data_IF_760131729416
#
_entry.id   IF_760131729416
#
_cell.length_a   1.000
_cell.length_b   1.000
_cell.length_c   1.000
_cell.angle_alpha   90.00
_cell.angle_beta   90.00
_cell.angle_gamma   90.00
#
_symmetry.space_group_name_H-M   'P 1'
#
loop_
_entity.id
_entity.type
_entity.pdbx_description
1 polymer ?
#
# COMPACT_ATOMS: atom_id res chain seq x y z
N UNK A 1 7.54 -0.42 -7.32
CA UNK A 1 6.15 0.61 -7.15
C UNK A 1 7.17 2.07 -7.87
N UNK A 2 8.19 2.24 -7.11
CA UNK A 2 9.22 3.41 -8.22
C UNK A 2 9.27 3.38 -9.59
N UNK A 3 9.95 2.11 -9.84
CA UNK A 3 9.58 1.71 -11.42
C UNK A 3 9.12 1.99 -12.48
N UNK A 4 7.71 1.16 -11.85
CA UNK A 4 6.37 1.21 -12.67
C UNK A 4 5.25 2.63 -12.77
N UNK A 5 6.15 3.35 -11.58
CA UNK A 5 6.02 5.04 -11.84
C UNK A 5 6.95 5.82 -11.80
N UNK A 6 8.09 5.55 -12.22
CA UNK A 6 9.31 6.47 -12.85
C UNK A 6 9.49 7.20 -11.95
N UNK A 7 9.53 7.14 -10.80
CA UNK A 7 9.23 7.71 -9.86
C UNK A 7 10.07 7.61 -8.53
N UNK A 8 11.19 8.27 -7.80
CA UNK A 8 12.03 7.43 -6.79
C UNK A 8 11.51 7.95 -5.52
N UNK A 9 10.25 8.43 -5.21
CA UNK A 9 9.56 9.15 -4.33
C UNK A 9 8.04 8.38 -3.82
N UNK A 10 8.11 7.40 -5.12
CA UNK A 10 6.96 6.43 -5.26
C UNK A 10 7.03 5.43 -4.36
N UNK A 11 5.73 5.78 -3.12
CA UNK A 11 5.82 4.42 -1.91
C UNK A 11 4.12 4.16 -1.54
N UNK A 12 3.85 3.57 -1.20
CA UNK A 12 2.39 3.15 -0.56
C UNK A 12 2.43 4.35 0.32
N UNK A 13 3.11 5.11 1.20
CA UNK A 13 2.81 6.06 1.53
C UNK A 13 2.47 7.64 1.16
N UNK A 14 3.01 7.34 0.29
CA UNK A 14 2.84 8.36 -1.15
C UNK A 14 1.93 8.71 -2.31
N UNK A 15 1.01 7.34 -2.01
CA UNK A 15 -0.07 7.44 -3.04
C UNK A 15 -0.90 7.03 -1.90
N UNK A 16 -1.37 7.39 -1.02
CA UNK A 16 -2.29 7.27 0.36
C UNK A 16 -2.99 5.84 0.29
N UNK A 17 -2.09 4.65 0.07
CA UNK A 17 -2.45 3.52 0.37
C UNK A 17 -2.69 3.13 2.19
N UNK A 18 -1.58 3.54 2.65
CA UNK A 18 -1.48 4.13 4.38
C UNK A 18 -2.42 4.72 4.89
N UNK A 19 -2.77 5.72 4.10
CA UNK A 19 -3.63 6.54 4.60
C UNK A 19 -4.98 5.69 4.71
N UNK A 20 -5.52 5.24 3.57
CA UNK A 20 -6.33 4.20 3.37
C UNK A 20 -6.88 3.42 3.92
N UNK A 21 -5.76 2.80 4.76
CA UNK A 21 -5.74 1.51 5.50
C UNK A 21 -6.08 2.42 7.50
N UNK A 22 -5.28 2.99 7.31
CA UNK A 22 -5.36 4.18 8.70
C UNK A 22 -6.70 4.24 8.48
N UNK A 23 -7.82 4.58 7.81
CA UNK A 23 -8.78 5.10 7.94
C UNK A 23 -10.15 3.88 7.87
N UNK A 24 -9.58 2.82 7.14
CA UNK A 24 -10.49 1.69 7.07
C UNK A 24 -10.19 0.93 8.65
N UNK A 25 -9.05 0.98 9.25
CA UNK A 25 -8.81 0.61 10.64
C UNK A 25 -9.77 1.19 11.67
N UNK A 26 -9.33 2.52 11.37
CA UNK A 26 -10.24 3.55 12.35
C UNK A 26 -11.96 3.28 11.96
N UNK A 27 -12.15 2.86 10.94
CA UNK A 27 -13.70 2.98 10.83
C UNK A 27 -14.40 1.45 11.52
N UNK A 28 -13.83 0.14 11.27
CA UNK A 28 -13.46 -0.66 12.30
C UNK A 28 -13.40 -0.75 13.87
N UNK A 29 -12.37 0.20 14.08
CA UNK A 29 -12.38 0.51 15.46
C UNK A 29 -13.77 1.58 16.35
N UNK A 30 -14.11 2.32 15.32
CA UNK A 30 -15.10 3.01 15.92
C UNK A 30 -16.13 3.03 15.86
N UNK A 31 -16.73 1.64 14.70
CA UNK A 31 -17.76 1.37 14.90
C UNK A 31 -18.39 0.08 14.43
N UNK A 32 -17.46 -0.72 14.09
CA UNK A 32 -17.53 -2.08 14.87
C UNK A 32 -17.45 -3.10 16.00
N UNK A 33 -16.97 -1.99 17.15
CA UNK A 33 -17.29 -2.89 18.08
C UNK A 33 -18.27 -3.16 18.61
N UNK A 34 -19.33 -2.50 18.03
CA UNK A 34 -21.06 -2.02 18.22
C UNK A 34 -21.79 -3.72 17.79
N UNK A 35 -20.66 -4.22 17.01
CA UNK A 35 -21.71 -5.36 16.54
C UNK A 35 -21.01 -6.51 16.87
N UNK A 36 -19.43 -6.96 17.07
CA UNK A 36 -18.93 -8.63 17.25
C UNK A 36 -17.77 -7.90 18.11
N UNK A 37 -17.33 -8.09 19.81
CA UNK A 37 -16.19 -7.88 20.29
C UNK A 37 -14.88 -8.94 19.74
N UNK A 38 -15.81 -10.14 20.02
CA UNK A 38 -14.85 -11.03 19.50
C UNK A 38 -14.10 -11.44 18.14
N UNK A 39 -15.04 -10.34 16.84
CA UNK A 39 -14.35 -10.16 15.77
C UNK A 39 -13.24 -9.23 15.70
N UNK A 40 -13.03 -8.09 16.75
CA UNK A 40 -12.38 -7.30 16.33
C UNK A 40 -10.68 -7.36 15.84
N UNK A 41 -10.05 -8.24 16.36
CA UNK A 41 -8.95 -9.03 15.85
C UNK A 41 -8.52 -9.19 14.64
N UNK A 42 -10.14 -9.68 13.57
CA UNK A 42 -10.12 -9.86 12.42
C UNK A 42 -10.65 -8.97 11.73
N UNK A 43 -11.81 -8.14 12.00
CA UNK A 43 -12.38 -6.86 11.18
C UNK A 43 -10.86 -6.05 11.02
N UNK A 44 -10.41 -5.43 12.11
CA UNK A 44 -9.61 -4.50 12.07
C UNK A 44 -8.26 -4.64 11.04
N UNK A 45 -7.96 -5.56 11.00
CA UNK A 45 -6.62 -6.00 9.65
C UNK A 45 -7.65 -5.95 8.61
N UNK A 46 -8.82 -6.58 8.37
CA UNK A 46 -9.30 -7.29 6.80
C UNK A 46 -10.23 -5.55 6.59
N UNK A 47 -10.44 -4.48 7.28
CA UNK A 47 -10.99 -3.52 6.76
C UNK A 47 -10.10 -2.60 6.27
N UNK A 48 -8.91 -2.57 7.06
CA UNK A 48 -7.82 -1.34 6.93
C UNK A 48 -6.94 -2.23 5.12
N UNK A 49 -6.77 -3.31 5.09
CA UNK A 49 -6.42 -4.23 3.79
C UNK A 49 -7.67 -4.10 2.50
N UNK A 50 -8.87 -4.61 2.76
CA UNK A 50 -9.74 -3.75 1.65
C UNK A 50 -10.02 -2.72 1.21
N UNK A 51 -10.24 -1.63 2.20
CA UNK A 51 -9.92 -0.43 1.89
C UNK A 51 -8.38 -0.13 1.41
N UNK A 52 -7.23 -0.40 1.82
CA UNK A 52 -5.73 -0.12 1.17
C UNK A 52 -5.64 -0.39 -0.37
N UNK A 53 -6.28 -1.88 -0.35
CA UNK A 53 -6.51 -2.31 -1.99
C UNK A 53 -7.62 -1.92 -2.96
N UNK A 54 -8.54 -1.72 -2.20
CA UNK A 54 -9.33 -0.71 -3.20
C UNK A 54 -9.10 0.49 -3.62
N UNK A 55 -8.05 1.50 -2.68
CA UNK A 55 -6.99 2.55 -3.14
C UNK A 55 -6.15 2.72 -4.68
N UNK A 56 -5.34 1.53 -4.05
CA UNK A 56 -4.95 0.60 -4.94
C UNK A 56 -5.18 0.58 -6.66
N UNK A 57 -6.53 0.08 -6.13
CA UNK A 57 -7.35 -0.25 -7.50
C UNK A 57 -8.13 0.96 -7.81
N UNK A 58 -8.26 1.81 -7.38
CA UNK A 58 -8.90 3.47 -7.72
C UNK A 58 -7.90 3.97 -8.53
N UNK A 59 -6.14 3.67 -8.18
CA UNK A 59 -5.35 4.40 -8.51
C UNK A 59 -4.95 3.80 -9.81
N UNK A 60 -5.10 2.47 -9.50
CA UNK A 60 -4.65 2.12 -10.68
C UNK A 60 -5.39 2.10 -12.37
N UNK A 61 -7.02 2.24 -12.03
CA UNK A 61 -7.80 2.56 -13.17
C UNK A 61 -7.60 3.85 -13.37
N UNK A 62 -7.36 4.96 -12.79
CA UNK A 62 -7.09 6.23 -13.28
C UNK A 62 -5.67 6.08 -14.19
N UNK A 63 -4.87 5.26 -13.64
CA UNK A 63 -3.65 5.38 -14.41
C UNK A 63 -3.69 4.75 -15.97
N UNK A 64 -4.88 4.08 -15.90
CA UNK A 64 -5.34 3.76 -17.10
C UNK A 64 -5.79 4.75 -18.20
N UNK A 65 -6.36 5.50 -18.06
CA UNK A 65 -7.31 7.12 -18.40
C UNK A 65 -6.00 7.36 -20.12
N UNK A 66 -6.60 7.68 -20.55
CA UNK A 66 -5.54 8.05 -21.67
C UNK A 66 -5.30 9.84 -21.26
N UNK A 67 -3.70 10.09 -21.69
CA UNK A 67 -3.22 11.36 -20.83
C UNK A 67 -2.84 11.36 -19.38
N UNK A 68 -3.29 10.35 -18.76
CA UNK A 68 -2.54 10.08 -17.37
C UNK A 68 -1.15 10.48 -17.23
N UNK A 69 -0.19 11.01 -16.49
CA UNK A 69 1.11 11.05 -16.67
C UNK A 69 1.47 10.51 -15.65
N UNK A 70 3.16 10.01 -14.97
CA UNK A 70 3.38 9.47 -13.67
C UNK A 70 2.72 10.95 -12.52
N UNK A 71 3.25 12.00 -12.99
CA UNK A 71 3.23 13.80 -12.36
C UNK A 71 1.47 13.42 -11.46
N UNK A 72 0.64 12.85 -12.44
CA UNK A 72 -1.32 13.08 -12.41
C UNK A 72 -1.51 11.76 -11.28
N UNK A 73 -0.81 10.99 -11.67
CA UNK A 73 -1.06 9.38 -10.32
C UNK A 73 -0.50 10.18 -8.84
N UNK A 74 0.91 10.95 -9.21
CA UNK A 74 1.83 11.63 -8.20
C UNK A 74 0.25 12.43 -7.12
N UNK A 75 -0.04 13.48 -7.77
CA UNK A 75 -1.02 14.55 -7.44
C UNK A 75 -2.27 13.54 -7.04
N UNK A 76 -2.80 12.76 -7.73
CA UNK A 76 -4.04 11.72 -7.17
C UNK A 76 -3.71 11.36 -5.83
N UNK A 77 -2.19 10.83 -5.52
CA UNK A 77 -1.99 9.91 -4.27
C UNK A 77 -1.75 11.16 -3.43
N UNK A 78 -1.04 12.32 -3.17
CA UNK A 78 -1.60 13.34 -2.49
C UNK A 78 -2.89 13.87 -1.96
N UNK A 79 -3.90 13.94 -3.13
CA UNK A 79 -5.50 14.09 -2.59
C UNK A 79 -5.80 13.18 -1.96
N UNK A 80 -5.54 12.01 -2.37
CA UNK A 80 -5.83 10.70 -1.28
C UNK A 80 -5.51 10.75 -0.06
N UNK A 81 -4.28 11.05 0.00
CA UNK A 81 -3.84 11.50 1.66
C UNK A 81 -4.09 12.18 2.47
N UNK A 82 -4.55 13.17 1.72
CA UNK A 82 -5.34 14.16 2.50
C UNK A 82 -6.51 14.21 2.72
N UNK A 83 -7.82 13.50 1.34
CA UNK A 83 -9.27 12.67 1.93
C UNK A 83 -9.08 11.70 3.29
N UNK A 84 -8.30 11.12 2.57
CA UNK A 84 -8.33 9.81 4.06
C UNK A 84 -7.99 9.99 5.34
N UNK A 85 -6.61 11.44 5.51
CA UNK A 85 -6.67 12.11 6.61
C UNK A 85 -7.88 12.82 6.86
N UNK A 86 -8.72 13.76 6.22
CA UNK A 86 -10.11 14.06 6.89
C UNK A 86 -10.96 13.29 6.87
N UNK A 87 -11.19 12.41 6.40
CA UNK A 87 -11.77 10.96 6.55
C UNK A 87 -11.93 10.90 7.91
N UNK A 88 -10.60 10.37 8.52
CA UNK A 88 -9.88 9.61 9.55
C UNK A 88 -10.10 10.77 10.43
N UNK A 89 -10.42 11.90 10.77
CA UNK A 89 -10.17 12.67 11.38
C UNK A 89 -11.47 13.15 11.61
N UNK A 90 -12.54 12.56 10.83
CA UNK A 90 -13.87 12.79 10.94
C UNK A 90 -13.89 11.77 11.82
N UNK A 91 -13.70 10.54 11.68
CA UNK A 91 -13.91 9.19 12.86
C UNK A 91 -13.05 9.68 14.13
N UNK A 92 -12.67 10.45 14.09
CA UNK A 92 -11.69 10.49 15.42
C UNK A 92 -12.48 11.50 16.56
N UNK A 93 -13.51 12.45 15.44
CA UNK A 93 -14.38 13.46 16.06
C UNK A 93 -15.64 12.58 16.29
N UNK A 94 -16.03 11.56 15.71
CA UNK A 94 -17.07 11.01 16.01
C UNK A 94 -17.05 9.81 17.15
N UNK A 95 -16.14 9.34 17.70
CA UNK A 95 -15.59 8.00 17.94
C UNK A 95 -15.58 8.52 20.13
N UNK A 96 -16.22 7.22 20.54
CA UNK A 96 -15.69 7.57 22.02
C UNK A 96 -14.31 7.99 22.35
N UNK A 97 -13.96 8.09 23.55
CA UNK A 97 -12.75 8.22 24.14
C UNK A 97 -11.71 7.28 23.94
N UNK A 98 -12.24 6.13 23.80
CA UNK A 98 -11.50 4.78 24.40
C UNK A 98 -11.32 4.41 22.95
N UNK A 99 -12.13 4.52 21.89
CA UNK A 99 -11.98 4.03 20.62
C UNK A 99 -10.72 5.34 19.52
N UNK A 100 -11.07 6.50 20.06
CA UNK A 100 -9.77 7.44 19.76
C UNK A 100 -8.52 7.12 20.48
N UNK A 101 -8.53 6.55 20.98
CA UNK A 101 -7.00 6.09 21.70
C UNK A 101 -6.85 4.83 20.87
N UNK A 102 -7.93 4.20 20.85
CA UNK A 102 -7.07 2.75 20.14
C UNK A 102 -6.93 2.98 18.69
N UNK A 103 -7.50 4.04 17.92
CA UNK A 103 -7.10 4.76 16.54
C UNK A 103 -5.71 5.37 16.58
N UNK A 104 -5.55 6.19 17.72
CA UNK A 104 -4.50 6.75 17.64
C UNK A 104 -2.93 5.87 17.70
N UNK A 105 -3.28 4.99 18.87
CA UNK A 105 -2.58 4.06 19.24
C UNK A 105 -1.89 3.09 17.43
N UNK A 106 -3.14 2.78 17.30
CA UNK A 106 -3.31 1.85 15.82
C UNK A 106 -2.20 2.71 14.54
N UNK A 107 -2.61 3.88 14.29
CA UNK A 107 -2.01 4.75 13.33
C UNK A 107 -0.30 4.91 13.73
N UNK A 108 -0.12 4.93 14.89
CA UNK A 108 1.80 4.69 15.32
C UNK A 108 2.40 3.90 14.61
N UNK A 109 1.57 2.65 14.31
CA UNK A 109 2.07 1.18 14.01
C UNK A 109 3.08 0.89 15.63
N UNK A 110 3.08 -0.80 15.70
CA UNK A 110 3.70 -0.86 16.52
C UNK A 110 3.92 -2.98 16.28
N UNK A 111 4.66 -3.51 16.86
CA UNK A 111 5.34 -5.11 16.63
C UNK A 111 4.43 -5.72 17.82
N UNK A 112 3.99 -4.90 18.92
CA UNK A 112 4.28 -5.67 19.92
C UNK A 112 3.20 -6.96 19.63
N UNK A 113 2.01 -6.52 18.74
CA UNK A 113 0.94 -7.08 18.30
C UNK A 113 1.23 -8.46 17.43
N UNK A 114 2.85 -8.74 17.40
CA UNK A 114 2.88 -9.29 16.23
C UNK A 114 2.55 -11.22 16.71
N UNK A 115 2.06 -11.86 16.06
CA UNK A 115 1.85 -13.39 16.37
C UNK A 115 2.54 -14.44 15.51
N UNK A 116 2.84 -15.90 15.79
CA UNK A 116 3.29 -16.67 14.52
C UNK A 116 2.26 -16.52 13.51
N UNK A 117 0.54 -16.62 14.12
CA UNK A 117 0.21 -17.10 12.61
C UNK A 117 0.24 -15.77 11.65
N UNK A 118 0.14 -14.38 12.14
CA UNK A 118 0.41 -13.42 11.44
C UNK A 118 1.52 -13.18 10.75
N UNK A 119 2.64 -13.39 11.10
CA UNK A 119 4.10 -14.04 10.80
C UNK A 119 3.75 -14.74 9.64
N UNK A 120 3.50 -16.05 10.06
CA UNK A 120 2.98 -17.28 8.52
C UNK A 120 2.53 -16.31 7.56
N UNK A 121 1.36 -15.75 7.94
CA UNK A 121 0.49 -15.50 6.77
C UNK A 121 1.52 -14.65 5.94
N UNK A 122 1.95 -13.67 6.66
CA UNK A 122 2.95 -12.27 5.66
C UNK A 122 3.71 -13.02 4.93
N UNK A 123 5.09 -14.17 5.80
CA UNK A 123 5.94 -14.77 5.36
C UNK A 123 5.33 -15.54 3.49
N UNK A 124 4.16 -16.22 3.95
CA UNK A 124 3.94 -17.09 2.89
C UNK A 124 3.07 -15.94 1.69
N UNK A 125 2.81 -15.17 1.93
CA UNK A 125 2.36 -14.13 0.97
C UNK A 125 3.86 -13.43 -0.03
N UNK A 126 4.50 -13.21 1.30
CA UNK A 126 6.36 -12.82 0.41
C UNK A 126 6.83 -14.03 -0.71
N UNK A 127 6.94 -15.64 0.13
CA UNK A 127 6.87 -15.85 -0.42
C UNK A 127 6.63 -16.25 -1.84
N UNK A 128 5.14 -16.12 -2.01
CA UNK A 128 4.19 -16.16 -3.04
C UNK A 128 4.63 -14.82 -4.61
N UNK A 129 4.81 -14.03 -4.22
CA UNK A 129 5.38 -12.72 -4.71
C UNK A 129 6.71 -12.84 -5.71
N UNK A 130 7.89 -13.18 -4.81
CA UNK A 130 9.09 -12.94 -4.81
C UNK A 130 9.51 -13.80 -6.17
N UNK A 131 8.85 -15.16 -6.15
CA UNK A 131 9.25 -15.76 -7.74
C UNK A 131 8.18 -14.80 -9.02
N UNK A 132 7.41 -14.28 -8.54
CA UNK A 132 7.10 -13.82 -9.62
C UNK A 132 7.59 -12.35 -9.75
N UNK A 133 7.96 -11.41 -8.89
CA UNK A 133 9.08 -10.25 -9.18
C UNK A 133 10.25 -10.82 -10.06
N UNK A 134 11.16 -11.71 -9.35
CA UNK A 134 12.42 -12.25 -10.33
C UNK A 134 12.23 -12.54 -11.59
N UNK A 135 10.76 -13.42 -11.82
CA UNK A 135 10.19 -13.12 -13.30
C UNK A 135 9.81 -12.06 -13.76
N UNK A 136 9.63 -10.92 -13.13
CA UNK A 136 9.51 -9.63 -13.50
C UNK A 136 10.61 -8.70 -13.80
N UNK A 137 11.72 -8.94 -12.93
CA UNK A 137 12.54 -8.42 -12.78
C UNK A 137 13.61 -7.34 -14.72
N UNK A 138 13.70 -8.34 -15.46
CA UNK A 138 13.98 -8.04 -16.60
C UNK A 138 12.75 -6.98 -17.35
N UNK A 139 11.07 -7.57 -17.26
CA UNK A 139 10.46 -6.45 -17.74
C UNK A 139 10.42 -5.10 -17.19
N UNK A 140 10.50 -5.05 -15.95
CA UNK A 140 11.03 -3.81 -14.99
C UNK A 140 11.92 -2.74 -15.40
N UNK A 141 13.02 -3.95 -15.27
CA UNK A 141 14.37 -2.90 -15.79
C UNK A 141 14.28 -2.45 -17.52
N UNK A 142 13.33 -3.29 -18.19
CA UNK A 142 13.36 -2.92 -19.99
C UNK A 142 12.37 -1.75 -19.09
N UNK A 143 11.34 -1.20 -18.33
CA UNK A 143 10.58 -0.24 -18.33
C UNK A 143 11.22 1.22 -17.83
N UNK A 144 12.19 0.93 -16.84
CA UNK A 144 12.61 1.93 -16.63
C UNK A 144 13.69 2.76 -17.91
N UNK A 145 13.64 1.93 -18.86
CA UNK A 145 14.38 2.43 -20.22
C UNK A 145 13.58 3.61 -21.10
N UNK A 146 12.17 3.55 -20.95
CA UNK A 146 11.28 3.84 -21.23
C UNK A 146 10.03 3.06 -21.76
N UNK A 147 8.58 3.87 -21.89
CA UNK A 147 7.46 2.62 -22.33
C UNK A 147 7.77 2.30 -23.51
N UNK A 148 8.19 3.12 -24.64
CA UNK A 148 8.08 2.82 -25.78
C UNK A 148 9.48 1.64 -26.05
N UNK A 149 10.44 1.91 -25.27
CA UNK A 149 11.18 0.71 -25.80
C UNK A 149 11.26 -0.54 -24.44
N UNK A 150 10.10 -0.78 -23.49
CA UNK A 150 9.74 -1.79 -23.23
C UNK A 150 8.75 -2.41 -24.17
N UNK A 151 7.45 -1.59 -24.36
CA UNK A 151 7.30 -2.01 -25.31
C UNK A 151 7.33 -2.59 -26.90
N UNK A 152 8.32 -2.57 -27.37
CA UNK A 152 9.25 -2.59 -28.70
C UNK A 152 10.14 -3.90 -28.33
N UNK A 153 10.32 -4.30 -26.89
CA UNK A 153 10.88 -5.33 -26.22
C UNK A 153 9.58 -6.44 -26.21
N UNK A 154 8.57 -6.08 -26.42
CA UNK A 154 7.24 -6.99 -26.21
C UNK A 154 6.69 -7.03 -24.73
N UNK A 155 7.40 -6.21 -24.13
CA UNK A 155 6.37 -6.01 -22.95
C UNK A 155 5.23 -5.31 -22.79
N UNK A 156 4.02 -6.41 -22.15
CA UNK A 156 2.49 -5.84 -22.20
C UNK A 156 2.69 -4.50 -20.88
N UNK A 157 3.10 -3.14 -21.21
CA UNK A 157 3.26 -2.57 -20.01
C UNK A 157 2.37 -2.22 -19.43
N UNK A 158 0.75 -2.61 -19.69
CA UNK A 158 -0.06 -1.67 -18.91
C UNK A 158 -0.36 -3.23 -17.87
N UNK A 159 -0.33 -4.04 -18.53
CA UNK A 159 -0.64 -5.33 -17.55
C UNK A 159 0.65 -5.17 -16.62
N UNK A 160 1.64 -5.19 -16.89
CA UNK A 160 2.86 -5.19 -15.58
C UNK A 160 2.75 -3.75 -14.78
N UNK A 161 2.87 -3.21 -15.44
CA UNK A 161 2.08 -1.84 -14.17
C UNK A 161 0.94 -2.34 -13.21
N UNK A 162 -0.24 -3.14 -14.12
CA UNK A 162 -1.01 -3.74 -13.32
C UNK A 162 -1.04 -4.70 -12.10
N UNK A 163 -0.65 -5.72 -12.45
CA UNK A 163 0.39 -6.66 -11.75
C UNK A 163 1.29 -6.51 -10.49
N UNK A 164 1.72 -5.63 -10.84
CA UNK A 164 3.33 -5.17 -10.05
C UNK A 164 2.04 -3.95 -9.14
N UNK A 165 1.38 -3.06 -9.12
CA UNK A 165 0.25 -1.71 -8.24
C UNK A 165 0.29 -2.88 -7.45
N UNK A 166 -0.96 -4.12 -7.93
CA UNK A 166 -1.48 -5.29 -7.17
C UNK A 166 -0.79 -5.69 -6.16
N UNK A 167 0.33 -6.02 -6.50
CA UNK A 167 1.50 -7.22 -5.85
C UNK A 167 1.88 -5.86 -4.80
N UNK A 168 2.76 -5.31 -5.28
CA UNK A 168 2.95 -4.15 -3.89
C UNK A 168 2.27 -3.49 -3.10
N UNK A 169 1.44 -3.41 -3.87
CA UNK A 169 -0.40 -3.18 -2.51
C UNK A 169 -0.62 -4.00 -1.57
N UNK A 170 -0.94 -5.33 -1.99
CA UNK A 170 -0.63 -6.08 -1.61
C UNK A 170 0.64 -6.73 -0.20
N UNK A 171 1.87 -6.54 -0.49
CA UNK A 171 2.70 -6.57 0.19
C UNK A 171 2.81 -5.39 1.25
N UNK A 172 2.34 -4.05 0.77
CA UNK A 172 2.34 -3.14 1.62
C UNK A 172 0.76 -3.44 2.60
N UNK A 173 -0.11 -4.10 2.02
CA UNK A 173 -0.99 -3.52 2.86
C UNK A 173 -0.96 -4.17 4.08
N UNK A 174 -0.51 -5.42 3.85
CA UNK A 174 -0.77 -7.19 4.89
C UNK A 174 -0.26 -6.67 5.89
N UNK A 175 1.34 -6.40 5.84
CA UNK A 175 1.89 -5.83 7.34
C UNK A 175 1.48 -5.15 7.90
N UNK A 176 0.78 -3.73 7.39
CA UNK A 176 0.11 -2.49 7.48
C UNK A 176 -1.20 -2.71 8.21
N UNK A 177 -1.70 -3.70 7.85
CA UNK A 177 -3.50 -4.26 8.48
C UNK A 177 -3.24 -4.62 9.67
N UNK A 178 -1.57 -5.74 10.27
CA UNK A 178 -1.16 -6.33 11.51
C UNK A 178 -0.76 -5.65 12.98
N UNK A 179 -0.07 -4.54 12.02
CA UNK A 179 0.78 -3.88 12.95
C UNK A 179 0.95 -2.80 13.07
N UNK A 180 -0.28 -1.96 12.01
CA UNK A 180 -0.55 -0.41 11.78
C UNK A 180 0.41 0.01 10.75
N UNK A 181 0.09 1.16 10.30
CA UNK A 181 0.93 2.48 9.55
C UNK A 181 2.81 2.69 10.22
N UNK A 182 3.65 2.14 9.31
CA UNK A 182 5.20 2.06 9.40
C UNK A 182 5.55 3.03 8.03
N UNK A 183 5.65 4.44 8.30
CA UNK A 183 6.25 5.24 7.51
C UNK A 183 7.42 4.72 7.11
N UNK A 184 8.27 5.39 5.97
CA UNK A 184 10.09 5.80 5.19
C UNK A 184 10.25 3.97 4.84
N UNK A 185 9.81 2.87 5.20
CA UNK A 185 10.54 1.87 4.80
C UNK A 185 10.58 1.20 3.33
N UNK A 186 9.49 1.86 2.76
CA UNK A 186 9.57 1.58 1.07
C UNK A 186 9.98 2.91 0.31
N UNK A 187 10.77 3.86 1.21
CA UNK A 187 11.73 5.08 0.52
C UNK A 187 13.35 4.75 0.56
N UNK A 188 13.47 4.24 2.08
CA UNK A 188 14.67 4.06 2.57
C UNK A 188 15.70 2.87 2.09
N UNK A 189 14.69 1.37 2.04
CA UNK A 189 14.77 0.20 1.62
C UNK A 189 15.46 0.17 0.58
N UNK A 190 15.03 0.49 -0.60
CA UNK A 190 15.03 0.41 -1.98
C UNK A 190 16.28 1.61 -2.48
N UNK A 191 16.35 2.86 -1.32
CA UNK A 191 17.71 3.37 -1.92
C UNK A 191 18.62 2.70 -1.42
N UNK A 192 18.76 2.74 -0.23
CA UNK A 192 19.78 1.82 0.35
C UNK A 192 20.48 0.66 -0.62
N UNK A 193 19.64 -0.18 -0.92
CA UNK A 193 19.50 -1.44 -2.05
C UNK A 193 20.35 -0.67 -2.97
N UNK A 194 19.63 0.90 -3.84
CA UNK A 194 20.35 1.00 -4.81
C UNK A 194 22.08 1.50 -4.55
N UNK A 195 22.11 2.15 -3.48
CA UNK A 195 23.36 2.82 -3.36
C UNK A 195 24.52 1.57 -2.95
N UNK A 196 23.94 0.32 -2.79
CA UNK A 196 25.13 -0.77 -2.42
C UNK A 196 25.05 -2.16 -3.88
N UNK A 197 24.19 -2.15 -4.52
CA UNK A 197 24.22 -3.07 -5.92
C UNK A 197 23.84 -2.51 -6.96
N UNK A 198 24.04 -1.13 -7.42
CA UNK A 198 23.36 -0.59 -8.18
C UNK A 198 21.67 -0.30 -8.55
N UNK A 199 21.40 0.18 -9.90
CA UNK A 199 20.00 0.38 -10.14
C UNK A 199 19.16 -1.10 -10.89
N UNK A 200 19.89 -2.08 -11.26
CA UNK A 200 19.47 -3.20 -11.43
C UNK A 200 18.76 -4.07 -11.17
#
# INVERSE_FOLDING_TARGET
MQTILNNPLASPFTLGISAAASFGAALALAFGVALIPAAIEYIVPLNAFVVAMLTALVIHLLSLKRGVTVETIVLLGIALVFTFNALLSLVQYLSSEQALAAVVFWTMGSLTKATWPKLIITSLILLATLPIFVRRAWALTALRLGEDKAASFGVKVARLRLETMMMVSLLAAIPVAFVGTIGFIGLVGPHIARMLIGED
#
